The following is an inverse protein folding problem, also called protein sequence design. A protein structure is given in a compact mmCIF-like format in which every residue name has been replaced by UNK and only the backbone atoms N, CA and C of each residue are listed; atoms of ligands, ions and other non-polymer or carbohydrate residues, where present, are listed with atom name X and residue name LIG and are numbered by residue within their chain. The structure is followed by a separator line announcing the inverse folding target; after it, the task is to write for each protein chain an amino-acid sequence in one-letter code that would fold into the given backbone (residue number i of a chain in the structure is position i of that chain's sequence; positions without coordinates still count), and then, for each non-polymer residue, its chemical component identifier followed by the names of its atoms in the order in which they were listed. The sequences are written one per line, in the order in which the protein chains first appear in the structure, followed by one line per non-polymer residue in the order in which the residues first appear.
data_IF_048583957160
#
_entry.id   IF_048583957160
#
_cell.length_a   1.000
_cell.length_b   1.000
_cell.length_c   1.000
_cell.angle_alpha   90.00
_cell.angle_beta   90.00
_cell.angle_gamma   90.00
#
_symmetry.space_group_name_H-M   'P 1'
#
loop_
_entity.id
_entity.type
_entity.pdbx_description
1 polymer ?
#
# COMPACT_ATOMS: atom_id res chain seq x y z
N UNK A 1 -13.13 -4.93 -3.28
CA UNK A 1 -12.81 -3.95 -3.91
C UNK A 1 -11.31 -4.01 -2.82
N UNK A 2 -10.14 -4.10 -3.95
CA UNK A 2 -9.14 -3.78 -3.46
C UNK A 2 -8.85 -2.52 -2.27
N UNK A 3 -8.30 -2.78 -1.11
CA UNK A 3 -8.79 -1.73 -0.25
C UNK A 3 -7.40 -0.53 -0.43
N UNK A 4 -8.17 0.33 -0.82
CA UNK A 4 -7.42 1.60 -1.15
C UNK A 4 -7.04 2.12 0.36
N UNK A 5 -6.32 1.88 1.24
CA UNK A 5 -6.62 2.65 2.92
C UNK A 5 -4.55 2.05 2.98
N UNK A 6 -3.84 3.54 3.55
CA UNK A 6 -2.47 3.48 3.47
C UNK A 6 -2.43 2.48 4.89
N UNK A 7 -3.51 1.95 5.86
CA UNK A 7 -2.75 1.07 6.50
C UNK A 7 -2.48 -0.25 6.09
N UNK A 8 -3.06 -0.82 4.55
CA UNK A 8 -2.72 -1.89 4.13
C UNK A 8 -1.13 -1.90 3.92
N UNK A 9 -0.69 -0.47 3.21
CA UNK A 9 0.52 0.05 3.38
C UNK A 9 1.61 -0.56 4.23
N UNK A 10 1.14 -0.92 5.42
CA UNK A 10 2.22 -1.44 6.69
C UNK A 10 2.15 -2.65 6.72
N UNK A 11 1.70 -3.74 5.92
CA UNK A 11 2.11 -4.97 5.87
C UNK A 11 2.91 -5.06 4.92
N UNK A 12 4.29 -5.51 5.03
CA UNK A 12 5.58 -5.36 4.47
C UNK A 12 5.83 -6.61 3.31
N UNK A 13 4.35 -7.83 3.28
CA UNK A 13 4.58 -8.83 2.19
C UNK A 13 3.92 -7.94 1.16
N UNK A 14 2.72 -7.19 1.57
CA UNK A 14 1.92 -6.38 0.58
C UNK A 14 2.61 -5.61 -0.48
N UNK A 15 3.49 -4.62 0.48
CA UNK A 15 4.14 -3.61 -0.12
C UNK A 15 5.07 -4.76 -1.20
N UNK A 16 5.74 -5.17 -0.73
CA UNK A 16 7.10 -5.92 -1.14
C UNK A 16 6.04 -7.14 -2.54
N UNK A 17 4.97 -7.90 -2.49
CA UNK A 17 3.95 -8.29 -3.68
C UNK A 17 4.16 -6.82 -4.90
N UNK A 18 3.72 -5.72 -4.56
CA UNK A 18 2.96 -4.93 -5.33
C UNK A 18 4.52 -4.38 -5.75
N UNK A 19 5.54 -4.16 -5.20
CA UNK A 19 6.27 -3.18 -5.96
C UNK A 19 7.41 -4.33 -6.84
N UNK A 20 7.47 -5.91 -6.30
CA UNK A 20 8.01 -7.04 -7.13
C UNK A 20 7.08 -6.93 -8.93
N UNK A 21 5.45 -6.67 -8.00
CA UNK A 21 4.89 -6.88 -9.64
C UNK A 21 5.20 -5.66 -10.61
N UNK A 22 5.39 -4.87 -10.02
CA UNK A 22 5.83 -2.87 -10.87
C UNK A 22 7.14 -3.03 -11.32
N UNK A 23 8.56 -3.25 -11.25
CA UNK A 23 9.65 -3.81 -11.59
C UNK A 23 9.32 -5.34 -12.22
N UNK A 24 9.25 -6.11 -12.41
CA UNK A 24 8.63 -7.50 -13.36
C UNK A 24 7.83 -6.66 -14.39
N UNK A 25 7.03 -5.73 -14.18
CA UNK A 25 6.12 -5.14 -15.44
C UNK A 25 7.08 -4.03 -16.15
N UNK A 26 8.30 -3.88 -15.79
CA UNK A 26 8.33 -2.73 -16.38
C UNK A 26 10.37 -3.27 -16.77
N UNK A 27 9.86 -4.76 -16.46
CA UNK A 27 11.43 -5.46 -17.00
C UNK A 27 12.45 -5.54 -16.41
N UNK A 28 12.69 -4.81 -15.10
CA UNK A 28 13.30 -5.16 -14.24
C UNK A 28 13.59 -6.31 -13.37
N UNK A 29 14.70 -6.78 -12.81
CA UNK A 29 15.15 -7.60 -12.08
C UNK A 29 14.55 -7.61 -10.82
N UNK A 30 13.41 -8.55 -10.23
CA UNK A 30 13.49 -8.72 -8.74
C UNK A 30 14.26 -9.75 -8.40
N UNK A 31 14.63 -8.89 -7.20
CA UNK A 31 15.96 -9.87 -6.21
C UNK A 31 14.78 -10.95 -5.66
N UNK A 32 16.25 -11.80 -5.43
CA UNK A 32 15.44 -13.42 -4.94
C UNK A 32 14.68 -12.73 -3.61
N UNK A 33 15.38 -12.35 -2.71
CA UNK A 33 14.48 -11.73 -0.70
C UNK A 33 13.31 -10.59 -1.44
N UNK A 34 12.95 -10.40 -2.74
CA UNK A 34 12.31 -9.23 -3.38
C UNK A 34 12.50 -7.84 -2.78
N UNK A 35 11.87 -6.90 -3.50
CA UNK A 35 12.35 -5.33 -3.31
C UNK A 35 12.23 -5.01 -2.07
N UNK A 36 13.35 -4.43 -0.95
CA UNK A 36 13.04 -3.64 -0.03
C UNK A 36 12.61 -2.43 -0.38
N UNK A 37 11.28 -1.82 1.11
CA UNK A 37 10.37 -0.58 0.38
C UNK A 37 10.76 -0.08 2.27
N UNK A 38 11.29 0.43 2.61
CA UNK A 38 11.31 1.56 3.77
C UNK A 38 9.83 2.33 3.95
N UNK A 39 9.35 2.23 4.90
CA UNK A 39 7.74 2.96 4.77
C UNK A 39 8.24 4.65 5.33
N UNK A 40 7.91 5.58 4.85
CA UNK A 40 7.83 6.98 5.70
C UNK A 40 6.59 6.64 6.79
N UNK A 41 6.71 7.95 7.76
CA UNK A 41 5.74 7.91 8.69
C UNK A 41 4.47 8.24 8.38
N UNK A 42 3.27 7.18 8.22
CA UNK A 42 1.96 7.59 7.50
C UNK A 42 1.29 8.47 8.46
N UNK A 43 1.74 8.86 9.36
CA UNK A 43 0.48 9.80 10.09
C UNK A 43 1.29 11.01 9.41
N UNK A 44 2.06 11.33 8.36
CA UNK A 44 1.99 12.69 8.14
C UNK A 44 0.72 12.43 6.79
N UNK A 45 0.47 11.64 6.35
CA UNK A 45 -1.13 11.63 5.42
C UNK A 45 -2.16 11.97 6.07
N UNK A 46 -3.24 12.78 5.32
CA UNK A 46 -4.34 13.35 6.17
C UNK A 46 -5.29 11.72 6.62
N UNK A 47 -6.22 11.91 7.55
CA UNK A 47 -6.59 11.27 8.14
C UNK A 47 -7.79 10.09 8.04
N UNK A 48 -8.22 10.63 6.48
CA UNK A 48 -9.57 10.40 5.23
C UNK A 48 -8.92 8.86 4.69
N UNK A 49 -7.20 9.29 4.60
CA UNK A 49 -6.64 8.53 4.36
C UNK A 49 -6.13 6.92 4.89
N UNK A 50 -6.56 7.36 6.28
CA UNK A 50 -6.21 5.91 7.12
C UNK A 50 -7.38 5.67 7.35
N UNK A 51 -8.29 5.67 7.55
CA UNK A 51 -10.01 5.14 8.43
C UNK A 51 -10.77 5.55 6.97
N UNK A 52 -11.70 4.38 6.90
CA UNK A 52 -13.18 4.54 6.04
C UNK A 52 -13.57 5.64 6.32
N UNK A 53 -14.07 6.66 5.70
CA UNK A 53 -15.42 8.27 6.52
C UNK A 53 -16.60 6.56 6.32
N UNK A 54 -17.18 6.46 7.64
CA UNK A 54 -18.57 6.13 7.30
C UNK A 54 -19.38 6.68 6.53
N UNK A 55 -20.35 5.64 5.75
CA UNK A 55 -21.48 6.60 5.12
C UNK A 55 -22.33 6.75 5.81
N UNK A 56 -23.13 8.30 5.64
CA UNK A 56 -23.63 8.77 6.24
C UNK A 56 -25.25 7.72 5.88
N UNK A 57 -26.00 7.62 6.82
CA UNK A 57 -27.66 6.76 6.53
C UNK A 57 -28.26 7.64 5.27
N UNK A 58 -28.96 7.25 4.25
CA UNK A 58 -29.64 8.21 3.81
C UNK A 58 -30.57 8.40 4.37
N UNK A 59 -31.65 9.20 4.80
CA UNK A 59 -32.41 9.64 5.49
C UNK A 59 -33.81 9.44 4.63
#
# INVERSE_FOLDING_TARGET
VMPHFFRNWQEENLRKMIINGVAWSAGLEVPAQGIRVDLPDLKQFLPASIEPIPRTPRS
#
